data_IF_525447384607
#
_entry.id   IF_525447384607
#
_cell.length_a   1.000
_cell.length_b   1.000
_cell.length_c   1.000
_cell.angle_alpha   90.00
_cell.angle_beta   90.00
_cell.angle_gamma   90.00
#
_symmetry.space_group_name_H-M   'P 1'
#
loop_
_entity.id
_entity.type
_entity.pdbx_description
1 polymer ?
#
# COMPACT_ATOMS: atom_id res chain seq x y z
N UNK A 1 9.80 -11.59 14.02
CA UNK A 1 9.88 -11.11 12.72
C UNK A 1 9.24 -9.59 12.05
N UNK A 2 10.04 -8.40 11.64
CA UNK A 2 9.37 -7.26 11.15
C UNK A 2 8.09 -7.26 10.39
N UNK A 3 7.55 -6.49 10.52
CA UNK A 3 5.85 -6.80 9.61
C UNK A 3 6.24 -6.02 8.20
N UNK A 4 5.93 -6.88 7.04
CA UNK A 4 6.36 -6.64 5.91
C UNK A 4 5.22 -5.93 4.67
N UNK A 5 5.38 -5.73 3.58
CA UNK A 5 4.35 -4.98 2.55
C UNK A 5 3.26 -6.29 2.93
N UNK A 6 3.79 -7.22 2.39
CA UNK A 6 2.78 -8.38 1.93
C UNK A 6 1.41 -8.87 3.70
N UNK A 7 1.93 -8.46 4.20
CA UNK A 7 1.29 -8.23 5.55
C UNK A 7 0.10 -7.77 5.58
N UNK A 8 0.01 -6.29 5.19
CA UNK A 8 -0.73 -5.27 4.68
C UNK A 8 -1.21 -4.95 3.65
N UNK A 9 -0.64 -5.26 2.62
CA UNK A 9 -1.10 -5.16 1.51
C UNK A 9 -2.55 -5.57 1.07
N UNK A 10 -3.38 -4.43 -0.08
CA UNK A 10 -4.63 -4.86 -0.10
C UNK A 10 -4.28 -5.59 -1.51
N UNK A 11 -4.75 -6.46 -1.61
CA UNK A 11 -4.73 -7.30 -2.98
C UNK A 11 -5.80 -7.18 -4.00
N UNK A 12 -7.02 -6.81 -3.87
CA UNK A 12 -8.39 -6.55 -4.72
C UNK A 12 -7.64 -4.79 -4.70
N UNK A 13 -6.59 -4.98 -6.29
CA UNK A 13 -6.61 -3.55 -6.54
C UNK A 13 -7.44 -3.27 -8.09
N UNK A 14 -7.82 -2.43 -8.34
CA UNK A 14 -8.39 -1.78 -9.64
C UNK A 14 -6.86 -1.69 -10.29
N UNK A 15 -7.11 -1.71 -11.08
CA UNK A 15 -5.81 -1.55 -12.69
C UNK A 15 -6.49 -1.43 -14.08
N UNK A 16 -5.42 -0.71 -14.73
CA UNK A 16 -5.79 -0.29 -15.53
C UNK A 16 -4.96 -0.84 -17.29
N UNK A 17 -5.00 -0.86 -18.16
CA UNK A 17 -4.18 -1.48 -19.08
C UNK A 17 -3.77 -0.12 -19.92
N UNK A 18 -2.79 0.04 -20.59
CA UNK A 18 -2.23 0.76 -21.21
C UNK A 18 -3.32 1.12 -22.75
N UNK A 19 -4.00 0.28 -23.25
CA UNK A 19 -4.85 0.38 -24.06
C UNK A 19 -6.14 1.00 -23.51
N UNK A 20 -6.50 1.39 -22.57
CA UNK A 20 -8.07 1.07 -21.33
C UNK A 20 -7.94 2.89 -22.12
N UNK A 21 -9.19 3.06 -23.01
CA UNK A 21 -9.53 4.19 -22.82
C UNK A 21 -9.69 5.53 -21.80
N UNK A 22 -8.77 6.68 -21.81
CA UNK A 22 -8.90 8.17 -20.74
C UNK A 22 -10.66 7.66 -19.98
N UNK A 23 -11.49 7.94 -21.33
CA UNK A 23 -13.16 7.81 -20.68
C UNK A 23 -13.27 6.33 -19.82
N UNK A 24 -13.10 5.64 -19.84
CA UNK A 24 -13.54 4.41 -19.30
C UNK A 24 -12.57 4.01 -17.81
N UNK A 25 -11.38 4.79 -17.91
CA UNK A 25 -10.80 5.56 -16.61
C UNK A 25 -11.16 5.75 -15.63
N UNK A 26 -11.30 7.47 -16.27
CA UNK A 26 -12.30 8.28 -15.76
C UNK A 26 -13.21 7.93 -14.72
N UNK A 27 -14.66 6.80 -16.12
CA UNK A 27 -15.80 6.51 -15.10
C UNK A 27 -15.37 5.57 -14.02
N UNK A 28 -14.12 4.65 -14.20
CA UNK A 28 -13.97 3.34 -13.14
C UNK A 28 -13.64 4.51 -11.98
N UNK A 29 -12.42 5.23 -12.34
CA UNK A 29 -12.13 6.28 -10.80
C UNK A 29 -13.10 6.44 -10.64
N UNK A 30 -14.55 7.69 -10.71
CA UNK A 30 -14.91 8.10 -10.33
C UNK A 30 -16.56 7.21 -9.96
N UNK A 31 -16.83 6.03 -10.38
CA UNK A 31 -17.47 5.42 -9.87
C UNK A 31 -16.99 4.47 -8.48
N UNK A 32 -15.38 4.10 -8.70
CA UNK A 32 -14.98 3.33 -7.42
C UNK A 32 -14.77 4.38 -6.49
N UNK A 33 -14.71 5.74 -6.49
CA UNK A 33 -14.11 6.68 -5.84
C UNK A 33 -12.67 6.47 -5.16
N UNK A 34 -11.92 6.19 -6.41
CA UNK A 34 -10.71 5.70 -6.32
C UNK A 34 -9.75 7.24 -6.64
N UNK A 35 -8.63 7.85 -6.02
CA UNK A 35 -7.98 9.40 -6.78
C UNK A 35 -6.99 8.72 -7.86
N UNK A 36 -6.73 7.06 -8.11
CA UNK A 36 -5.95 6.36 -9.16
C UNK A 36 -5.76 4.70 -9.01
N UNK A 37 -4.93 4.50 -10.29
CA UNK A 37 -4.58 2.85 -10.10
C UNK A 37 -3.37 3.14 -10.73
N UNK A 38 -2.56 1.36 -9.99
CA UNK A 38 -1.85 1.39 -11.42
C UNK A 38 -2.31 0.91 -12.98
N UNK A 39 -1.25 1.01 -13.75
CA UNK A 39 -1.72 0.24 -14.97
C UNK A 39 -0.32 -0.70 -15.27
N UNK A 40 -1.16 -1.89 -15.58
CA UNK A 40 -0.31 -3.23 -15.85
C UNK A 40 -0.40 -3.62 -16.94
N UNK A 41 0.87 -4.03 -17.94
CA UNK A 41 0.79 -4.93 -19.13
C UNK A 41 -0.29 -6.07 -19.63
N UNK A 42 0.09 -7.08 -20.01
CA UNK A 42 -0.70 -7.85 -20.58
C UNK A 42 0.46 -9.79 -19.80
N UNK A 43 1.60 -9.28 -19.11
CA UNK A 43 1.87 -9.99 -18.20
C UNK A 43 1.45 -9.86 -16.62
N UNK A 44 1.00 -8.40 -16.76
CA UNK A 44 0.76 -8.47 -14.91
C UNK A 44 2.27 -7.56 -14.45
N UNK A 45 3.23 -7.00 -15.10
CA UNK A 45 3.91 -5.99 -14.63
C UNK A 45 3.59 -4.80 -14.60
N UNK A 46 3.65 -4.04 -13.48
CA UNK A 46 3.17 -2.82 -13.66
C UNK A 46 4.46 -1.74 -14.52
N UNK A 47 3.47 -0.49 -15.40
CA UNK A 47 4.13 -0.24 -16.62
C UNK A 47 3.74 1.07 -16.20
N UNK A 48 2.99 1.48 -14.86
CA UNK A 48 2.40 2.96 -15.11
C UNK A 48 1.47 3.29 -13.88
N UNK A 49 1.26 4.61 -13.67
CA UNK A 49 0.49 5.37 -12.39
C UNK A 49 -0.63 6.09 -13.53
N UNK A 50 -1.89 6.05 -13.14
CA UNK A 50 -2.71 7.03 -14.02
C UNK A 50 -3.79 7.35 -12.28
N UNK A 51 -4.07 9.05 -12.32
CA UNK A 51 -4.30 9.66 -11.73
C UNK A 51 -5.62 10.29 -11.80
N UNK A 52 -6.19 10.82 -10.80
CA UNK A 52 -7.67 11.72 -11.14
C UNK A 52 -7.19 13.21 -12.15
N UNK A 53 -5.98 13.57 -11.39
CA UNK A 53 -4.77 14.87 -12.03
C UNK A 53 -4.22 14.42 -13.10
N UNK A 54 -3.65 13.13 -13.64
CA UNK A 54 -3.52 12.90 -15.02
C UNK A 54 -4.56 12.91 -15.79
N UNK A 55 -5.69 12.19 -15.85
CA UNK A 55 -6.76 12.13 -16.59
C UNK A 55 -6.81 14.12 -16.87
N UNK A 56 -6.99 15.06 -15.59
CA UNK A 56 -7.34 16.15 -15.85
C UNK A 56 -6.74 17.53 -16.50
N UNK A 57 -5.36 16.82 -16.28
CA UNK A 57 -3.77 17.81 -16.32
C UNK A 57 -3.24 17.61 -18.03
N UNK A 58 -3.33 16.30 -18.61
CA UNK A 58 -2.64 15.80 -19.49
C UNK A 58 -3.92 15.65 -20.53
N UNK A 59 -3.60 16.09 -22.17
CA UNK A 59 -4.41 15.49 -23.19
C UNK A 59 -3.98 13.82 -23.67
N UNK A 60 -5.04 13.51 -23.52
CA UNK A 60 -4.76 11.78 -24.31
C UNK A 60 -6.39 11.07 -24.61
N UNK A 61 -6.01 9.92 -25.52
CA UNK A 61 -7.49 9.61 -25.45
C UNK A 61 -7.27 8.38 -24.83
N UNK A 62 -6.08 7.79 -24.26
CA UNK A 62 -5.63 5.98 -23.86
C UNK A 62 -4.97 6.58 -22.72
N UNK A 63 -5.05 5.47 -21.54
CA UNK A 63 -4.31 5.31 -20.36
C UNK A 63 -2.92 5.44 -20.42
N UNK A 64 -2.03 4.91 -21.90
CA UNK A 64 -0.65 5.10 -21.80
C UNK A 64 -0.06 6.53 -22.25
N UNK A 65 -1.26 7.45 -22.94
CA UNK A 65 -0.76 8.72 -23.18
C UNK A 65 -0.69 9.85 -22.38
N UNK A 66 -1.26 9.50 -20.77
CA UNK A 66 -1.54 10.48 -19.49
C UNK A 66 -1.11 9.61 -18.59
N UNK A 67 -0.56 8.40 -18.60
CA UNK A 67 0.02 7.74 -17.11
C UNK A 67 1.26 8.29 -16.89
N UNK A 68 1.83 8.22 -15.58
CA UNK A 68 3.22 8.23 -15.59
C UNK A 68 3.74 7.23 -15.50
N UNK A 69 4.84 7.38 -15.93
CA UNK A 69 5.92 5.84 -16.54
C UNK A 69 6.92 5.40 -15.24
N UNK A 70 7.29 6.50 -14.63
CA UNK A 70 8.49 6.31 -13.49
C UNK A 70 7.92 6.13 -12.05
N UNK A 71 7.32 4.76 -11.83
CA UNK A 71 6.62 4.23 -10.56
C UNK A 71 7.83 3.98 -9.65
N UNK A 72 7.16 4.35 -8.66
CA UNK A 72 7.77 4.07 -7.39
C UNK A 72 7.12 3.30 -6.85
N UNK A 73 7.46 1.94 -6.82
CA UNK A 73 6.96 0.26 -6.16
C UNK A 73 7.96 -0.04 -5.09
N UNK A 74 7.15 -0.98 -4.25
CA UNK A 74 8.11 -1.97 -3.34
C UNK A 74 8.01 -3.00 -3.45
N UNK A 75 9.14 -4.12 -3.10
CA UNK A 75 8.64 -5.81 -3.08
C UNK A 75 7.49 -5.88 -1.43
N UNK A 76 7.26 -7.26 -2.10
CA UNK A 76 6.50 -7.90 -1.40
C UNK A 76 6.63 -8.12 -0.04
N UNK A 77 7.94 -8.41 -0.13
CA UNK A 77 9.14 -8.31 1.37
C UNK A 77 9.52 -7.62 2.03
N UNK A 78 9.25 -6.30 1.50
CA UNK A 78 10.12 -5.24 1.91
C UNK A 78 9.32 -4.59 3.07
N UNK A 79 10.02 -4.17 4.40
CA UNK A 79 9.69 -4.21 5.68
C UNK A 79 8.93 -2.65 6.12
N UNK A 80 7.71 -2.85 6.76
CA UNK A 80 7.28 -1.48 6.29
C UNK A 80 7.29 -0.37 6.78
N UNK A 81 8.59 0.01 7.75
CA UNK A 81 9.33 1.03 7.83
C UNK A 81 9.44 1.74 6.62
N UNK A 82 10.16 0.98 5.50
CA UNK A 82 10.26 1.65 4.11
C UNK A 82 9.02 1.90 3.40
N UNK A 83 7.94 1.30 3.63
CA UNK A 83 6.77 1.87 2.70
C UNK A 83 6.28 3.03 3.07
N UNK A 84 6.70 3.13 5.17
CA UNK A 84 6.02 4.18 5.40
C UNK A 84 6.77 5.54 4.94
N UNK A 85 8.35 5.25 5.26
CA UNK A 85 9.32 6.13 4.50
C UNK A 85 8.91 6.14 2.86
N UNK A 86 8.84 6.20 2.28
CA UNK A 86 8.18 6.23 1.21
C UNK A 86 7.12 7.34 0.57
N UNK A 87 6.21 6.69 1.62
CA UNK A 87 4.45 7.46 1.27
C UNK A 87 4.73 8.82 2.18
N UNK A 88 5.22 9.09 3.21
CA UNK A 88 5.90 10.35 3.83
C UNK A 88 6.81 11.15 2.87
N UNK A 89 7.93 10.73 2.72
CA UNK A 89 9.10 11.84 2.10
C UNK A 89 8.65 12.07 0.72
N UNK A 90 8.01 11.11 -0.19
CA UNK A 90 7.86 11.42 -1.79
C UNK A 90 6.25 11.99 -1.54
N UNK A 91 5.34 11.74 -0.74
CA UNK A 91 4.18 12.77 -0.54
C UNK A 91 3.50 11.57 -1.30
N UNK A 92 3.67 10.62 -1.58
CA UNK A 92 2.55 9.75 -2.62
C UNK A 92 1.40 9.27 -1.38
N UNK A 93 0.43 9.21 -1.72
CA UNK A 93 -0.69 8.43 -1.40
C UNK A 93 -0.87 6.92 -1.32
N UNK A 94 -0.47 6.38 -2.05
CA UNK A 94 -0.45 4.31 -2.16
C UNK A 94 0.92 4.58 -2.87
N UNK A 95 1.11 3.25 -2.71
CA UNK A 95 2.73 2.49 -3.36
C UNK A 95 2.09 0.98 -3.77
N UNK A 96 2.12 0.97 -5.09
CA UNK A 96 2.41 -0.52 -5.27
C UNK A 96 3.33 -1.95 -4.87
N UNK A 97 2.55 -2.86 -4.80
CA UNK A 97 3.57 -3.74 -3.92
C UNK A 97 3.96 -4.67 -5.39
N UNK A 98 5.16 -5.20 -5.46
CA UNK A 98 5.55 -6.13 -6.44
C UNK A 98 5.92 -7.65 -6.00
N UNK A 99 6.20 -8.11 -6.70
CA UNK A 99 6.47 -10.00 -6.52
C UNK A 99 7.74 -9.07 -7.33
N UNK A 100 9.38 -10.54 -6.84
CA UNK A 100 10.28 -10.44 -7.69
C UNK A 100 10.34 -10.45 -9.10
N UNK A 101 9.31 -11.06 -9.86
CA UNK A 101 9.26 -10.51 -11.05
C UNK A 101 8.28 -9.43 -11.73
N UNK A 102 8.58 -8.55 -10.67
CA UNK A 102 7.61 -7.16 -11.33
C UNK A 102 6.42 -7.51 -11.92
N UNK A 103 5.72 -8.07 -10.79
CA UNK A 103 4.40 -8.08 -11.24
C UNK A 103 3.53 -7.53 -10.18
N UNK A 104 2.60 -6.74 -10.43
CA UNK A 104 1.56 -6.51 -9.48
C UNK A 104 1.34 -7.07 -8.08
N UNK A 105 1.43 -7.16 -6.90
CA UNK A 105 0.92 -8.06 -5.86
C UNK A 105 -0.19 -7.79 -5.06
N UNK A 106 -0.05 -6.33 -5.24
CA UNK A 106 -1.18 -5.39 -3.98
C UNK A 106 -0.81 -3.72 -4.20
N UNK A 107 -1.40 -3.04 -3.42
CA UNK A 107 -0.99 -1.93 -3.04
C UNK A 107 -1.26 -1.41 -1.46
N UNK A 108 0.02 -0.40 -1.04
CA UNK A 108 -0.21 0.14 0.38
C UNK A 108 -0.87 1.37 0.19
N UNK A 109 -1.90 1.79 0.88
CA UNK A 109 -1.95 3.33 0.94
C UNK A 109 -2.21 4.01 2.33
N UNK A 110 -2.13 4.97 2.31
CA UNK A 110 -2.31 5.51 3.79
C UNK A 110 -3.13 5.09 4.84
N UNK A 111 -4.39 4.71 3.92
CA UNK A 111 -5.34 4.27 4.92
C UNK A 111 -4.86 2.90 5.82
N UNK A 112 -4.10 2.15 4.10
CA UNK A 112 -3.83 0.55 4.89
C UNK A 112 -3.13 0.38 6.30
N UNK A 113 -1.89 1.86 6.31
CA UNK A 113 -1.00 1.82 7.45
C UNK A 113 -1.93 2.38 8.90
N UNK A 114 -2.67 3.58 8.66
CA UNK A 114 -3.98 3.95 9.72
C UNK A 114 -4.70 2.83 10.40
N UNK A 115 -5.11 1.95 9.46
CA UNK A 115 -5.74 0.45 9.66
C UNK A 115 -4.51 -0.07 10.72
N UNK A 116 -3.27 -0.66 10.02
CA UNK A 116 -2.70 -1.16 10.77
C UNK A 116 -2.20 -0.50 12.36
N UNK A 117 -1.97 0.53 12.59
CA UNK A 117 -1.85 1.32 13.43
C UNK A 117 -2.85 1.21 14.30
N UNK A 118 -4.20 0.99 14.15
CA UNK A 118 -5.14 0.73 14.92
C UNK A 118 -5.86 -0.03 15.26
N UNK A 119 -5.63 -1.58 14.35
CA UNK A 119 -6.20 -2.61 14.20
C UNK A 119 -4.78 -3.80 14.71
N UNK A 120 -4.01 -3.46 15.53
CA UNK A 120 -2.84 -4.47 16.25
C UNK A 120 -3.13 -3.99 17.86
N UNK A 121 -3.39 -5.72 18.04
CA UNK A 121 -3.76 -6.10 20.06
C UNK A 121 -2.12 -6.67 19.66
N UNK A 122 -1.77 -6.27 21.28
CA UNK A 122 -0.78 -6.97 21.59
C UNK A 122 -1.22 -7.43 23.22
N UNK A 123 -1.37 -9.65 22.93
CA UNK A 123 -1.49 -10.22 24.48
C UNK A 123 -0.93 -9.76 25.31
N UNK A 124 -1.55 -9.68 26.48
CA UNK A 124 -0.47 -9.30 27.79
C UNK A 124 0.02 -9.90 28.58
N UNK A 125 -0.61 -11.53 28.22
CA UNK A 125 0.05 -12.50 28.56
C UNK A 125 1.51 -13.14 28.00
N UNK A 126 1.16 -13.54 26.94
CA UNK A 126 2.28 -13.97 25.95
C UNK A 126 3.08 -12.90 24.88
N UNK A 127 2.53 -11.83 24.85
CA UNK A 127 3.28 -10.94 23.77
C UNK A 127 2.59 -11.55 22.18
N UNK A 128 1.81 -11.61 22.25
CA UNK A 128 1.08 -12.50 20.80
C UNK A 128 0.49 -11.38 20.66
N UNK A 129 1.08 -10.65 18.46
CA UNK A 129 0.50 -10.01 18.17
C UNK A 129 -0.99 -10.22 17.33
N UNK A 130 -1.88 -9.30 17.38
CA UNK A 130 -3.33 -9.97 16.46
C UNK A 130 -4.08 -8.96 15.65
N UNK A 131 -4.02 -9.21 14.67
CA UNK A 131 -4.76 -8.15 13.50
C UNK A 131 -6.04 -8.23 13.71
N UNK A 132 -7.00 -6.86 14.53
CA UNK A 132 -8.13 -7.24 14.36
C UNK A 132 -9.09 -5.93 14.95
N UNK A 133 -10.52 -5.47 14.16
CA UNK A 133 -11.01 -3.92 14.44
C UNK A 133 -11.35 -3.79 16.39
N UNK A 134 -11.35 -4.90 16.93
CA UNK A 134 -11.63 -4.71 18.55
C UNK A 134 -10.58 -5.81 19.00
N UNK A 135 -10.08 -5.86 20.20
CA UNK A 135 -9.67 -6.62 20.97
C UNK A 135 -9.73 -7.96 20.75
N UNK A 136 -9.54 -8.95 20.58
CA UNK A 136 -9.59 -10.46 20.50
C UNK A 136 -10.67 -10.61 21.75
N UNK A 137 -11.79 -11.73 22.11
CA UNK A 137 -11.95 -11.98 23.21
C UNK A 137 -10.67 -12.90 23.90
N UNK A 138 -10.05 -13.73 22.63
CA UNK A 138 -9.20 -14.75 23.71
C UNK A 138 -8.03 -14.71 22.65
N UNK A 139 -6.93 -14.94 23.66
CA UNK A 139 -5.46 -14.94 22.41
C UNK A 139 -5.34 -16.30 21.21
N UNK A 140 -5.37 -16.61 20.12
CA UNK A 140 -5.12 -17.30 19.09
C UNK A 140 -4.22 -18.41 19.93
N UNK A 141 -2.71 -17.54 20.79
CA UNK A 141 -1.91 -18.35 20.94
C UNK A 141 -1.52 -19.18 21.96
N UNK A 142 -2.28 -18.44 23.49
CA UNK A 142 -2.08 -18.74 24.56
C UNK A 142 -3.55 -19.06 25.63
N UNK A 143 -5.06 -18.85 24.68
CA UNK A 143 -5.95 -19.10 25.05
C UNK A 143 -6.33 -18.05 25.86
N UNK A 144 -5.78 -16.92 26.64
CA UNK A 144 -6.16 -16.49 27.38
C UNK A 144 -7.06 -15.12 27.09
N UNK A 145 -8.13 -14.87 28.06
CA UNK A 145 -8.92 -14.19 28.03
C UNK A 145 -9.14 -12.90 28.02
N UNK A 146 -9.20 -12.20 27.14
CA UNK A 146 -9.51 -10.17 27.30
C UNK A 146 -8.25 -9.55 27.85
N UNK A 147 -7.45 -10.11 27.41
CA UNK A 147 -5.82 -9.88 28.16
C UNK A 147 -5.25 -8.97 26.67
N UNK A 148 -5.96 -8.04 26.24
CA UNK A 148 -5.07 -7.23 25.02
C UNK A 148 -4.59 -5.81 25.55
N UNK A 149 -3.90 -5.12 24.88
CA UNK A 149 -3.11 -3.80 25.33
C UNK A 149 -2.96 -3.07 23.74
N UNK A 150 -3.06 -2.00 23.20
CA UNK A 150 -2.78 -1.56 21.81
C UNK A 150 -1.43 -1.98 21.49
N UNK A 151 -1.42 -2.68 20.33
CA UNK A 151 0.26 -2.75 20.19
C UNK A 151 1.13 -1.72 20.27
N UNK A 152 2.69 -1.74 20.48
CA UNK A 152 3.54 -1.11 20.37
C UNK A 152 3.70 -0.51 19.26
N UNK A 153 3.82 1.40 19.55
CA UNK A 153 3.89 1.92 17.86
C UNK A 153 4.78 1.31 17.41
N UNK A 154 4.43 1.42 16.12
CA UNK A 154 5.76 0.76 15.04
C UNK A 154 6.98 1.61 15.15
N UNK A 155 8.43 1.07 14.87
CA UNK A 155 9.42 2.06 14.51
C UNK A 155 9.37 3.01 13.71
N UNK A 156 10.20 4.17 14.37
CA UNK A 156 10.45 5.04 13.63
C UNK A 156 11.09 4.97 12.29
N UNK A 157 10.49 5.94 11.77
CA UNK A 157 10.88 5.76 10.25
C UNK A 157 12.54 5.87 10.05
N UNK A 158 13.35 5.21 9.31
CA UNK A 158 14.34 5.66 9.08
C UNK A 158 14.81 6.45 7.74
N UNK A 159 15.19 7.77 7.95
CA UNK A 159 15.61 8.71 6.68
C UNK A 159 16.98 9.17 6.74
N UNK A 160 17.54 9.50 5.31
CA UNK A 160 18.61 10.13 5.30
C UNK A 160 18.87 11.58 5.84
N UNK A 161 19.12 12.49 7.15
CA UNK A 161 19.18 13.35 7.67
C UNK A 161 19.27 14.54 6.65
N UNK A 162 20.24 14.17 5.49
CA UNK A 162 20.81 14.96 4.30
C UNK A 162 19.94 15.40 3.43
N UNK A 163 19.10 14.52 2.63
CA UNK A 163 18.63 14.28 1.74
C UNK A 163 16.89 14.11 1.91
N UNK A 164 16.62 13.29 2.96
CA UNK A 164 15.41 13.11 3.46
C UNK A 164 14.81 11.55 2.98
N UNK A 165 15.84 11.11 1.95
CA UNK A 165 15.02 9.39 1.43
C UNK A 165 15.18 8.72 2.64
N UNK A 166 14.67 7.48 2.45
CA UNK A 166 14.42 6.47 3.33
C UNK A 166 15.85 5.94 3.03
N UNK A 167 16.41 5.39 4.39
CA UNK A 167 17.66 4.56 4.85
C UNK A 167 17.37 2.88 4.29
N UNK A 168 18.30 2.50 3.47
CA UNK A 168 17.58 0.93 2.96
C UNK A 168 18.28 0.41 4.60
#
# INVERSE_FOLDING_TARGET
MPVTAHDIMSVDTITFRPETSVHEAAGTLAENRISGAPVVNEGGSIVGIVSEYDLIARSGTLVRDVMTRDVVSVADTAPLDRVRAILVTQRLKRVPVVDPQGRLVGLISRADLVRELAYRWQCRRCGNLVRARRPPEGCPRCGASNSFDAAPPLPAVRVCPTCGKPLD
#
